data_IF_182584180550
#
_entry.id   IF_182584180550
#
_cell.length_a   1.000
_cell.length_b   1.000
_cell.length_c   1.000
_cell.angle_alpha   90.00
_cell.angle_beta   90.00
_cell.angle_gamma   90.00
#
_symmetry.space_group_name_H-M   'P 1'
#
loop_
_entity.id
_entity.type
_entity.pdbx_description
1 polymer ?
#
# COMPACT_ATOMS: atom_id res chain seq x y z
N UNK A 1 -56.14 17.13 -28.34
CA UNK A 1 -56.73 15.43 -28.30
C UNK A 1 -56.37 14.82 -28.61
N UNK A 2 -55.60 13.63 -27.67
CA UNK A 2 -55.06 12.90 -28.12
C UNK A 2 -54.55 12.08 -29.25
N UNK A 3 -53.25 11.92 -29.42
CA UNK A 3 -52.21 10.94 -30.05
C UNK A 3 -50.80 10.89 -29.20
N UNK A 4 -50.30 10.00 -29.54
CA UNK A 4 -50.46 8.02 -29.57
C UNK A 4 -49.34 7.45 -28.90
N UNK A 5 -49.74 6.40 -27.83
CA UNK A 5 -48.65 5.54 -27.40
C UNK A 5 -48.11 4.46 -27.95
N UNK A 6 -46.87 4.43 -28.46
CA UNK A 6 -46.45 3.14 -28.97
C UNK A 6 -44.81 3.15 -28.28
N UNK A 7 -44.37 2.40 -27.76
CA UNK A 7 -43.40 1.39 -27.76
C UNK A 7 -41.63 1.56 -28.35
N UNK A 8 -40.71 2.44 -26.84
CA UNK A 8 -39.56 2.05 -27.51
C UNK A 8 -38.94 1.83 -26.25
N UNK A 9 -38.33 0.32 -26.13
CA UNK A 9 -37.69 0.02 -25.32
C UNK A 9 -36.33 0.05 -25.75
N UNK A 10 -35.66 1.21 -25.25
CA UNK A 10 -34.09 0.86 -25.43
C UNK A 10 -33.29 1.10 -23.34
N UNK A 11 -32.60 -0.05 -23.58
CA UNK A 11 -31.75 0.25 -22.13
C UNK A 11 -30.74 0.98 -22.66
N UNK A 12 -30.31 1.44 -21.31
CA UNK A 12 -28.64 2.15 -22.03
C UNK A 12 -27.76 1.09 -21.61
N UNK A 13 -27.61 0.12 -22.45
CA UNK A 13 -26.19 -0.73 -22.24
C UNK A 13 -24.67 0.59 -22.25
N UNK A 14 -23.96 0.62 -20.61
CA UNK A 14 -23.48 1.25 -20.18
C UNK A 14 -22.61 1.32 -19.55
N UNK A 15 -21.03 0.70 -19.81
CA UNK A 15 -20.08 -0.10 -19.27
C UNK A 15 -19.94 -0.15 -18.29
N UNK A 16 -19.60 -1.53 -17.34
CA UNK A 16 -19.03 -2.17 -16.65
C UNK A 16 -17.49 -1.90 -16.96
N UNK A 17 -16.70 -1.21 -16.13
CA UNK A 17 -15.36 -0.36 -15.86
C UNK A 17 -15.26 -1.29 -15.17
N UNK A 18 -14.62 -2.86 -15.31
CA UNK A 18 -13.62 -3.77 -14.38
C UNK A 18 -12.48 -3.68 -15.45
N UNK A 19 -11.23 -2.92 -15.31
CA UNK A 19 -9.87 -3.02 -15.99
C UNK A 19 -8.87 -3.23 -14.31
N UNK A 20 -8.41 -4.55 -13.91
CA UNK A 20 -7.45 -5.10 -14.60
C UNK A 20 -6.05 -4.46 -14.18
N UNK A 21 -5.39 -5.42 -13.03
CA UNK A 21 -4.23 -5.18 -12.87
C UNK A 21 -3.16 -5.03 -14.55
N UNK A 22 -2.15 -4.00 -14.56
CA UNK A 22 -1.41 -4.17 -15.35
C UNK A 22 -0.23 -3.68 -14.86
N UNK A 23 0.83 -4.26 -14.51
CA UNK A 23 1.89 -4.02 -14.03
C UNK A 23 3.34 -4.54 -15.11
N UNK A 24 3.62 -3.61 -16.07
CA UNK A 24 4.51 -4.36 -16.93
C UNK A 24 6.26 -3.67 -16.49
N UNK A 25 6.62 -4.52 -16.17
CA UNK A 25 8.09 -4.62 -15.69
C UNK A 25 9.04 -4.44 -17.46
N UNK A 26 9.88 -3.56 -16.88
CA UNK A 26 11.28 -4.01 -18.01
C UNK A 26 12.34 -4.00 -17.41
N UNK A 27 13.24 -4.91 -17.14
CA UNK A 27 14.35 -5.05 -16.94
C UNK A 27 15.82 -5.52 -17.62
N UNK A 28 16.63 -4.83 -17.62
CA UNK A 28 17.88 -5.30 -17.92
C UNK A 28 18.65 -6.30 -17.07
N UNK A 29 18.80 -7.51 -17.22
CA UNK A 29 19.37 -8.43 -16.56
C UNK A 29 20.71 -8.30 -16.54
N UNK A 30 21.17 -8.37 -15.23
CA UNK A 30 22.84 -8.47 -14.85
C UNK A 30 23.07 -9.62 -14.07
N UNK A 31 23.80 -10.37 -14.71
CA UNK A 31 24.61 -11.87 -13.89
C UNK A 31 25.86 -12.12 -13.36
N UNK A 32 26.10 -12.41 -12.62
CA UNK A 32 27.67 -12.57 -12.42
C UNK A 32 27.83 -12.46 -10.36
N UNK A 33 27.64 -13.04 -9.45
CA UNK A 33 28.85 -14.40 -10.17
C UNK A 33 28.80 -15.80 -8.79
N UNK A 34 29.01 -16.75 -8.79
CA UNK A 34 29.26 -17.53 -7.98
C UNK A 34 30.34 -17.85 -7.50
N UNK A 35 31.31 -17.74 -6.89
CA UNK A 35 31.83 -19.13 -6.15
C UNK A 35 33.06 -18.27 -5.35
N UNK A 36 33.39 -19.12 -3.92
CA UNK A 36 35.04 -19.74 -3.70
C UNK A 36 34.81 -20.73 -2.50
N UNK A 37 35.06 -22.25 -3.10
CA UNK A 37 35.38 -23.50 -2.00
C UNK A 37 36.73 -23.14 -2.09
N UNK A 38 37.02 -23.86 -1.30
CA UNK A 38 38.74 -24.18 -0.60
C UNK A 38 38.40 -24.89 1.27
N UNK A 39 39.26 -25.93 1.28
CA UNK A 39 39.71 -27.01 0.81
C UNK A 39 39.70 -28.05 2.51
N UNK A 40 39.34 -29.29 2.01
CA UNK A 40 40.15 -29.91 3.27
C UNK A 40 41.45 -30.21 3.69
N UNK A 41 41.83 -30.24 4.83
CA UNK A 41 43.10 -30.91 5.66
C UNK A 41 42.66 -31.91 6.78
N UNK A 42 43.38 -32.94 6.44
CA UNK A 42 43.23 -34.43 7.10
C UNK A 42 44.22 -34.97 7.26
N UNK A 43 45.08 -34.79 8.91
CA UNK A 43 46.12 -36.43 8.92
C UNK A 43 46.20 -35.99 10.50
N UNK A 44 46.17 -36.36 11.44
CA UNK A 44 45.90 -38.33 11.35
C UNK A 44 46.52 -38.77 13.31
N UNK A 45 46.00 -39.91 13.92
CA UNK A 45 46.29 -40.71 14.89
C UNK A 45 47.59 -41.46 14.89
N UNK A 46 48.23 -41.77 16.36
CA UNK A 46 47.45 -41.40 17.13
C UNK A 46 48.33 -41.41 19.13
N UNK A 47 47.69 -41.64 19.49
CA UNK A 47 48.18 -41.40 21.22
C UNK A 47 47.25 -41.84 22.46
N UNK A 48 46.70 -42.79 22.57
CA UNK A 48 46.34 -42.91 23.81
C UNK A 48 46.94 -42.51 25.28
N UNK A 49 46.48 -41.85 25.69
CA UNK A 49 46.41 -41.63 27.55
C UNK A 49 45.35 -41.48 28.48
N UNK A 50 44.77 -42.33 29.08
CA UNK A 50 43.70 -42.85 30.17
C UNK A 50 43.68 -41.48 30.33
N UNK A 51 43.17 -40.13 30.02
CA UNK A 51 42.29 -39.16 30.51
C UNK A 51 41.37 -39.47 31.39
N UNK A 52 41.27 -39.67 32.46
CA UNK A 52 40.10 -39.72 33.81
C UNK A 52 39.42 -38.78 33.13
N UNK A 53 37.97 -39.54 32.46
CA UNK A 53 37.00 -38.34 32.35
C UNK A 53 36.01 -38.26 33.33
N UNK A 54 36.48 -36.85 34.15
CA UNK A 54 35.62 -36.41 34.40
C UNK A 54 34.30 -35.94 33.84
N UNK A 55 33.11 -36.42 34.18
CA UNK A 55 31.68 -36.53 33.62
C UNK A 55 31.83 -34.69 34.57
N UNK A 56 32.46 -33.94 34.20
CA UNK A 56 31.62 -32.61 34.80
C UNK A 56 29.96 -32.56 33.72
N UNK A 57 29.03 -32.93 34.78
CA UNK A 57 27.70 -32.51 34.59
C UNK A 57 27.65 -31.43 33.74
N UNK A 58 27.36 -31.47 32.43
CA UNK A 58 26.63 -30.36 31.39
C UNK A 58 25.63 -29.68 32.17
N UNK A 59 26.12 -28.01 32.59
CA UNK A 59 24.45 -27.33 33.19
C UNK A 59 23.42 -27.47 31.97
N UNK A 60 22.46 -28.15 32.44
CA UNK A 60 21.23 -28.79 31.38
C UNK A 60 20.93 -28.07 30.78
N UNK A 61 20.27 -28.74 29.27
CA UNK A 61 20.38 -27.35 27.96
C UNK A 61 19.78 -26.91 28.39
N UNK A 62 19.77 -25.00 28.78
CA UNK A 62 18.68 -23.89 28.44
C UNK A 62 18.97 -23.78 27.14
N UNK A 63 17.49 -24.56 27.00
CA UNK A 63 17.15 -24.55 25.13
C UNK A 63 16.27 -22.92 25.39
N UNK A 64 17.53 -22.11 25.14
CA UNK A 64 17.26 -20.54 25.20
C UNK A 64 16.92 -20.31 23.76
N UNK A 65 15.89 -20.19 23.58
CA UNK A 65 15.18 -20.24 21.72
C UNK A 65 15.87 -19.21 21.20
N UNK A 66 16.66 -19.34 20.22
CA UNK A 66 16.79 -18.90 19.51
C UNK A 66 16.32 -18.21 18.74
N UNK A 67 17.00 -17.21 18.11
CA UNK A 67 16.44 -16.34 17.45
C UNK A 67 15.93 -16.51 15.93
N UNK A 68 14.91 -17.00 15.62
CA UNK A 68 14.19 -17.73 14.03
C UNK A 68 14.79 -16.20 13.10
N UNK A 69 15.79 -17.01 12.13
CA UNK A 69 15.95 -16.24 10.93
C UNK A 69 14.42 -16.17 10.23
N UNK A 70 14.15 -15.14 9.86
CA UNK A 70 12.91 -14.79 9.14
C UNK A 70 13.40 -14.29 7.70
N UNK A 71 13.14 -15.46 6.85
CA UNK A 71 13.64 -14.81 5.71
C UNK A 71 12.15 -14.21 4.85
N UNK A 72 13.01 -13.40 3.60
CA UNK A 72 12.02 -12.59 3.00
C UNK A 72 12.15 -12.81 1.61
N UNK A 73 10.69 -12.56 0.33
CA UNK A 73 11.32 -12.27 -0.35
C UNK A 73 12.12 -11.60 -1.15
N UNK A 74 13.00 -12.40 -2.39
CA UNK A 74 14.41 -11.42 -3.17
C UNK A 74 13.61 -9.86 -3.16
N UNK A 75 12.26 -9.86 -3.88
CA UNK A 75 11.75 -8.31 -4.31
C UNK A 75 11.04 -7.55 -3.04
N UNK A 76 10.82 -8.46 -1.52
CA UNK A 76 10.59 -7.49 -0.74
C UNK A 76 11.08 -6.29 -0.56
N UNK A 77 12.32 -5.75 -0.59
CA UNK A 77 13.47 -4.34 -0.42
C UNK A 77 12.68 -3.78 -1.79
N UNK A 78 12.78 -4.27 -3.36
CA UNK A 78 12.05 -3.63 -3.83
C UNK A 78 10.81 -3.09 -4.13
N UNK A 79 10.18 -3.80 -3.22
CA UNK A 79 8.16 -3.52 -3.26
C UNK A 79 8.41 -2.22 -2.13
N UNK A 80 9.00 -2.09 -1.11
CA UNK A 80 9.28 -1.41 -0.13
C UNK A 80 9.97 -0.13 -0.14
N UNK A 81 10.96 -0.33 -1.32
CA UNK A 81 11.11 1.15 -1.97
C UNK A 81 10.22 2.33 -3.21
N UNK A 82 8.92 1.23 -3.26
CA UNK A 82 8.17 1.96 -4.49
C UNK A 82 7.16 2.12 -3.20
N UNK A 83 6.92 1.44 -2.67
CA UNK A 83 6.09 1.75 -1.24
C UNK A 83 6.15 3.03 -0.47
N UNK A 84 7.66 3.13 0.00
CA UNK A 84 8.21 4.41 0.85
C UNK A 84 8.03 5.51 -0.34
N UNK A 85 8.55 5.46 -1.69
CA UNK A 85 8.23 6.72 -2.42
C UNK A 85 6.96 7.05 -2.84
N UNK A 86 6.21 6.22 -3.08
CA UNK A 86 4.64 6.55 -3.57
C UNK A 86 4.06 7.24 -2.26
N UNK A 87 4.29 6.52 -1.00
CA UNK A 87 3.51 6.84 0.21
C UNK A 87 4.12 8.88 0.62
N UNK A 88 5.52 9.36 -0.10
CA UNK A 88 6.11 10.89 -0.20
C UNK A 88 5.04 11.55 -0.92
N UNK A 89 4.84 10.89 -2.04
CA UNK A 89 3.85 11.59 -2.98
C UNK A 89 2.52 11.84 -3.46
N UNK A 90 1.66 10.82 -2.31
CA UNK A 90 0.42 11.16 -1.51
C UNK A 90 0.05 12.66 -1.06
N UNK A 91 0.88 13.47 -0.09
CA UNK A 91 0.72 14.24 0.17
C UNK A 91 0.69 16.15 -0.40
N UNK A 92 1.70 16.15 -1.78
CA UNK A 92 1.39 17.05 -2.38
C UNK A 92 0.09 16.76 -3.46
N UNK A 93 -0.12 15.64 -3.59
CA UNK A 93 -1.60 15.07 -4.39
C UNK A 93 -2.87 15.29 -3.68
N UNK A 94 -2.80 15.07 -2.14
CA UNK A 94 -3.96 14.84 -1.29
C UNK A 94 -4.19 16.75 -1.48
N UNK A 95 -2.81 17.74 -0.98
CA UNK A 95 -2.82 19.73 -0.91
C UNK A 95 -3.66 19.72 -2.27
N UNK A 96 -3.00 19.46 -3.45
CA UNK A 96 -4.00 19.73 -4.78
C UNK A 96 -5.20 19.01 -5.17
N UNK A 97 -5.95 18.59 -4.65
CA UNK A 97 -6.89 17.76 -4.72
C UNK A 97 -7.77 18.65 -3.70
N UNK A 98 -7.66 19.27 -2.17
CA UNK A 98 -8.14 19.58 -1.47
C UNK A 98 -8.30 20.77 -2.30
N UNK A 99 -7.46 21.99 -2.83
CA UNK A 99 -7.37 22.83 -3.52
C UNK A 99 -8.01 23.20 -4.27
N UNK A 100 -8.26 22.17 -5.73
CA UNK A 100 -8.98 22.18 -6.47
C UNK A 100 -10.40 22.21 -6.17
N UNK A 101 -10.95 20.98 -4.87
CA UNK A 101 -11.97 20.70 -4.69
C UNK A 101 -12.77 21.64 -3.57
N UNK A 102 -12.10 22.49 -3.16
CA UNK A 102 -12.50 23.94 -2.44
C UNK A 102 -13.07 25.02 -3.75
N UNK A 103 -12.00 24.82 -4.37
CA UNK A 103 -12.84 25.62 -5.55
C UNK A 103 -13.84 25.34 -6.54
N UNK A 104 -14.47 24.00 -6.51
CA UNK A 104 -15.54 23.47 -6.83
C UNK A 104 -16.61 23.51 -6.16
N UNK A 105 -16.47 23.28 -4.81
CA UNK A 105 -17.26 23.21 -3.59
C UNK A 105 -17.83 24.83 -3.84
N UNK A 106 -16.91 25.57 -3.26
CA UNK A 106 -17.80 27.06 -3.50
C UNK A 106 -18.11 28.15 -4.65
N UNK A 107 -17.74 27.67 -6.14
CA UNK A 107 -18.16 28.38 -7.00
C UNK A 107 -18.62 27.65 -8.21
N UNK A 108 -19.11 26.36 -7.81
CA UNK A 108 -19.89 24.85 -8.58
C UNK A 108 -18.76 24.74 -9.91
N UNK A 109 -19.22 23.65 -10.38
CA UNK A 109 -18.30 23.22 -11.60
C UNK A 109 -18.32 24.56 -12.76
N UNK A 110 -19.37 25.46 -13.21
CA UNK A 110 -19.02 26.40 -14.05
C UNK A 110 -18.18 27.30 -14.04
N UNK A 111 -18.66 27.88 -12.24
CA UNK A 111 -17.75 29.51 -12.12
C UNK A 111 -16.70 28.77 -11.11
N UNK A 112 -15.90 27.59 -11.24
CA UNK A 112 -14.38 27.32 -10.88
C UNK A 112 -13.78 27.42 -12.12
N UNK A 113 -12.36 27.93 -11.61
CA UNK A 113 -11.27 27.99 -12.39
C UNK A 113 -10.86 26.94 -13.22
N UNK A 114 -10.63 27.02 -14.17
CA UNK A 114 -10.47 25.87 -15.29
C UNK A 114 -9.23 24.62 -14.85
N UNK A 115 -8.24 25.39 -13.98
CA UNK A 115 -7.39 24.37 -13.49
C UNK A 115 -7.74 23.54 -12.38
N UNK A 116 -8.81 24.17 -11.27
CA UNK A 116 -9.53 23.16 -10.67
C UNK A 116 -10.44 22.21 -11.20
N UNK A 117 -11.07 22.86 -12.27
CA UNK A 117 -11.84 21.61 -13.28
C UNK A 117 -11.68 20.67 -13.58
N UNK A 118 -10.33 20.57 -14.55
CA UNK A 118 -9.73 20.11 -15.25
C UNK A 118 -8.22 19.02 -13.82
N UNK A 119 -8.13 19.57 -13.18
CA UNK A 119 -6.89 18.95 -12.19
C UNK A 119 -7.77 18.18 -10.89
N UNK A 120 -8.54 18.45 -10.92
CA UNK A 120 -9.43 17.73 -9.61
C UNK A 120 -9.80 15.72 -10.22
N UNK A 121 -10.34 15.88 -11.33
CA UNK A 121 -10.53 14.67 -11.83
C UNK A 121 -8.93 13.94 -11.63
N UNK A 122 -8.25 14.32 -12.42
CA UNK A 122 -7.29 14.09 -12.73
C UNK A 122 -6.45 13.59 -11.84
N UNK A 123 -6.09 14.60 -10.58
CA UNK A 123 -5.36 14.08 -9.52
C UNK A 123 -6.22 13.15 -8.33
N UNK A 124 -7.42 12.91 -8.88
CA UNK A 124 -8.85 11.95 -8.33
C UNK A 124 -8.09 10.13 -8.69
N UNK A 125 -8.15 10.27 -10.20
CA UNK A 125 -7.45 9.50 -11.04
C UNK A 125 -5.60 8.73 -10.49
N UNK A 126 -4.80 9.84 -10.37
CA UNK A 126 -3.54 9.63 -9.76
C UNK A 126 -3.77 9.19 -8.90
N UNK A 127 -4.64 9.35 -7.57
CA UNK A 127 -4.69 9.01 -6.23
C UNK A 127 -5.27 7.90 -6.31
N UNK A 128 -5.96 7.33 -7.02
CA UNK A 128 -6.62 5.98 -7.33
C UNK A 128 -5.48 4.99 -7.36
N UNK A 129 -4.59 5.54 -8.62
CA UNK A 129 -3.30 4.54 -9.19
C UNK A 129 -2.21 4.80 -8.00
N UNK A 130 -2.11 5.58 -7.52
CA UNK A 130 -0.84 5.90 -6.16
C UNK A 130 -1.38 4.72 -4.79
N UNK A 131 -2.59 4.65 -4.76
CA UNK A 131 -3.32 4.05 -3.32
C UNK A 131 -2.97 2.71 -3.79
N UNK A 132 -3.65 2.55 -5.19
CA UNK A 132 -3.75 0.90 -5.55
C UNK A 132 -2.15 0.51 -5.58
N UNK A 133 -0.84 0.79 -6.27
CA UNK A 133 0.10 0.50 -6.28
C UNK A 133 0.69 0.34 -4.65
N UNK A 134 0.92 1.24 -3.81
CA UNK A 134 0.76 1.44 -2.39
C UNK A 134 0.50 -0.06 -1.79
N UNK A 135 -0.83 0.15 -2.06
CA UNK A 135 -1.20 -1.32 -1.35
C UNK A 135 -1.23 -2.60 -1.45
N UNK A 136 -0.86 -2.74 -3.09
CA UNK A 136 -0.24 -3.92 -3.74
C UNK A 136 1.19 -4.31 -3.17
N UNK A 137 2.09 -3.37 -3.12
CA UNK A 137 3.32 -3.57 -2.58
C UNK A 137 3.50 -3.38 -1.03
N UNK A 138 2.45 -3.07 -0.22
CA UNK A 138 2.67 -2.42 1.05
C UNK A 138 1.62 -3.84 1.68
N UNK A 139 0.76 -4.60 1.04
CA UNK A 139 0.12 -5.75 1.27
C UNK A 139 1.24 -7.04 1.13
N UNK A 140 1.98 -6.86 0.03
CA UNK A 140 3.13 -8.39 -0.15
C UNK A 140 3.93 -8.33 0.98
N UNK A 141 4.22 -6.58 1.45
CA UNK A 141 5.54 -7.04 2.23
C UNK A 141 4.86 -6.99 3.59
N UNK A 142 3.28 -6.83 4.05
CA UNK A 142 2.90 -7.03 5.23
C UNK A 142 3.00 -8.61 4.76
N UNK A 143 2.33 -8.97 4.07
CA UNK A 143 2.28 -11.10 4.17
C UNK A 143 3.25 -11.48 4.33
N UNK A 144 4.57 -10.88 3.99
CA UNK A 144 5.87 -11.60 3.77
C UNK A 144 6.03 -11.08 5.38
N UNK A 145 6.57 -9.93 6.10
CA UNK A 145 6.84 -9.46 7.08
C UNK A 145 6.00 -10.47 8.37
N UNK A 146 4.52 -10.64 8.17
CA UNK A 146 3.30 -11.12 9.33
C UNK A 146 4.15 -12.19 10.31
N UNK A 147 5.56 -12.63 9.86
CA UNK A 147 5.75 -13.29 10.88
C UNK A 147 6.72 -13.30 11.74
N UNK A 148 7.54 -12.07 11.38
CA UNK A 148 8.11 -11.48 12.34
C UNK A 148 7.78 -10.26 13.41
N UNK A 149 8.43 -11.06 14.72
CA UNK A 149 7.89 -10.01 15.67
C UNK A 149 8.41 -8.44 16.23
N UNK A 150 9.74 -8.28 14.91
CA UNK A 150 9.74 -6.77 15.08
C UNK A 150 8.77 -5.68 14.25
N UNK A 151 8.54 -4.76 15.10
CA UNK A 151 7.56 -3.30 14.93
C UNK A 151 6.26 -4.49 14.14
N UNK A 152 5.63 -5.54 14.40
CA UNK A 152 4.75 -6.42 13.56
C UNK A 152 3.65 -5.69 14.46
N UNK A 153 3.05 -5.23 15.33
CA UNK A 153 1.89 -4.55 15.57
C UNK A 153 1.82 -2.93 14.78
N UNK A 154 2.67 -2.41 14.42
CA UNK A 154 2.75 -1.16 13.62
C UNK A 154 2.38 -1.26 12.23
N UNK A 155 3.49 -2.85 11.64
CA UNK A 155 3.09 -2.97 10.63
C UNK A 155 1.42 -3.38 10.23
N UNK A 156 1.08 -3.86 10.77
CA UNK A 156 -0.29 -4.14 11.07
C UNK A 156 -1.74 -3.15 10.84
N UNK A 157 -1.09 -2.51 12.18
CA UNK A 157 -2.21 -1.60 12.35
C UNK A 157 -2.19 -0.07 10.72
N UNK A 158 -0.99 -0.01 10.25
CA UNK A 158 -0.54 1.02 9.11
C UNK A 158 -1.25 -0.14 7.79
N UNK A 159 -1.29 -1.63 7.97
CA UNK A 159 -1.79 -1.97 6.53
C UNK A 159 -3.62 -2.02 6.72
N UNK A 160 -3.80 -1.81 7.95
CA UNK A 160 -5.58 -1.55 8.09
C UNK A 160 -5.99 0.08 8.22
N UNK A 161 -5.50 0.60 8.34
CA UNK A 161 -5.94 2.44 8.43
C UNK A 161 -5.50 2.28 6.80
N UNK A 162 -4.32 2.08 5.84
CA UNK A 162 -4.27 1.81 4.60
C UNK A 162 -5.38 1.44 3.97
N UNK A 163 -5.75 0.13 4.17
CA UNK A 163 -6.96 -0.60 3.33
C UNK A 163 -8.15 -0.23 3.79
N UNK A 164 -8.48 0.98 5.00
CA UNK A 164 -9.49 1.71 5.53
C UNK A 164 -9.80 2.72 4.24
N UNK A 165 -8.44 3.35 4.19
CA UNK A 165 -8.23 4.75 3.64
C UNK A 165 -8.72 4.21 2.10
N UNK A 166 -7.96 3.64 1.54
CA UNK A 166 -8.84 2.87 0.34
C UNK A 166 -10.02 2.79 -0.47
N UNK A 167 -10.83 1.78 0.88
CA UNK A 167 -12.10 1.83 0.36
C UNK A 167 -12.93 3.07 0.66
N UNK A 168 -12.66 4.17 1.41
CA UNK A 168 -13.18 5.41 1.28
C UNK A 168 -12.68 6.23 0.11
N UNK A 169 -11.98 5.93 -0.23
CA UNK A 169 -11.22 6.80 -1.54
C UNK A 169 -11.84 5.77 -2.87
N UNK A 170 -12.40 4.45 -2.86
CA UNK A 170 -13.53 4.08 -3.86
C UNK A 170 -14.56 4.27 -3.55
N UNK A 171 -15.28 4.73 -2.77
CA UNK A 171 -16.76 5.10 -2.33
C UNK A 171 -16.65 6.86 -2.98
N UNK A 172 -15.93 7.81 -2.23
CA UNK A 172 -15.70 8.85 -2.67
C UNK A 172 -16.56 9.38 -3.78
N UNK A 173 -16.11 8.73 -5.15
CA UNK A 173 -16.72 9.33 -6.31
C UNK A 173 -18.33 9.06 -6.12
N UNK A 174 -18.36 8.13 -5.51
CA UNK A 174 -20.16 8.03 -5.73
C UNK A 174 -20.90 9.12 -5.52
N UNK A 175 -20.06 10.14 -4.43
CA UNK A 175 -21.04 11.09 -4.19
C UNK A 175 -20.90 12.57 -4.92
N UNK A 176 -19.84 11.79 -6.14
CA UNK A 176 -19.75 13.58 -7.06
C UNK A 176 -20.78 14.03 -7.62
N UNK A 177 -20.54 15.28 -8.23
CA UNK A 177 -21.33 15.87 -9.05
C UNK A 177 -21.76 14.93 -9.91
N UNK A 178 -23.50 15.08 -10.83
CA UNK A 178 -23.92 14.27 -12.07
C UNK A 178 -24.63 15.26 -13.05
N UNK A 179 -24.59 15.03 -14.18
CA UNK A 179 -24.77 15.37 -14.99
C UNK A 179 -26.56 16.63 -15.00
N UNK A 180 -27.44 16.06 -13.89
CA UNK A 180 -28.21 16.90 -13.29
C UNK A 180 -27.71 18.17 -12.30
N UNK A 181 -27.19 17.47 -11.88
CA UNK A 181 -26.46 18.37 -10.40
C UNK A 181 -26.96 18.09 -9.25
N UNK A 182 -26.15 18.24 -9.04
CA UNK A 182 -25.95 17.15 -7.05
C UNK A 182 -26.40 17.87 -6.08
N UNK A 183 -27.37 17.33 -5.42
CA UNK A 183 -27.70 17.95 -4.16
C UNK A 183 -26.21 18.46 -3.35
N UNK A 184 -25.96 19.66 -2.62
CA UNK A 184 -25.43 19.97 -1.34
C UNK A 184 -25.13 18.86 -0.44
N UNK A 185 -26.13 17.94 -0.13
CA UNK A 185 -25.64 17.06 0.83
C UNK A 185 -24.77 15.91 0.15
N UNK A 186 -24.99 15.41 -1.17
CA UNK A 186 -23.95 14.47 -2.07
C UNK A 186 -22.82 15.42 -1.86
N UNK A 187 -22.51 16.34 -2.29
CA UNK A 187 -21.07 17.53 -2.03
C UNK A 187 -20.52 17.08 -0.94
N UNK A 188 -21.16 17.38 0.47
CA UNK A 188 -20.82 17.45 1.53
C UNK A 188 -20.44 16.19 2.29
N UNK A 189 -21.16 15.21 1.87
CA UNK A 189 -20.61 13.28 1.69
C UNK A 189 -19.47 13.01 1.00
N UNK A 190 -19.16 13.55 0.09
CA UNK A 190 -18.18 13.45 -0.88
C UNK A 190 -16.79 14.10 -0.22
N UNK A 191 -16.44 15.51 0.22
CA UNK A 191 -15.97 16.01 0.74
C UNK A 191 -15.13 15.29 2.12
N UNK A 192 -16.33 14.65 2.99
CA UNK A 192 -16.12 14.46 4.46
C UNK A 192 -15.30 12.92 4.37
N UNK A 193 -16.28 12.32 3.31
CA UNK A 193 -15.44 10.90 2.88
C UNK A 193 -13.89 11.05 2.32
N UNK A 194 -13.53 12.17 1.27
CA UNK A 194 -12.28 12.32 1.17
C UNK A 194 -11.56 12.66 1.81
N UNK A 195 -11.99 13.82 2.82
CA UNK A 195 -10.83 14.29 3.87
C UNK A 195 -10.86 13.13 4.84
N UNK A 196 -11.42 12.39 5.75
CA UNK A 196 -11.45 11.09 6.52
C UNK A 196 -10.86 10.15 5.67
N UNK A 197 -10.54 9.74 4.51
CA UNK A 197 -9.39 8.99 3.69
C UNK A 197 -8.18 9.58 3.44
N UNK A 198 -7.83 10.86 3.52
CA UNK A 198 -6.76 11.16 3.51
C UNK A 198 -6.26 11.49 5.06
N UNK A 199 -7.08 11.97 5.83
CA UNK A 199 -6.68 11.61 7.45
C UNK A 199 -6.19 10.40 7.58
N UNK A 200 -7.34 9.57 7.55
CA UNK A 200 -6.61 7.85 7.94
C UNK A 200 -5.28 7.57 6.98
N UNK A 201 -5.20 8.02 5.69
CA UNK A 201 -3.79 7.33 5.09
C UNK A 201 -2.98 8.45 5.93
N UNK A 202 -3.12 9.43 5.77
CA UNK A 202 -1.69 10.71 6.31
C UNK A 202 -1.22 10.02 8.09
N UNK A 203 -2.72 9.78 9.08
CA UNK A 203 -2.29 9.29 10.01
C UNK A 203 -1.34 7.73 9.95
N UNK A 204 -1.87 7.05 9.11
CA UNK A 204 -1.42 5.61 9.00
C UNK A 204 0.31 5.58 8.24
N UNK A 205 0.98 6.70 6.94
CA UNK A 205 2.08 7.17 7.28
C UNK A 205 2.76 7.38 7.99
N UNK A 206 2.37 8.62 8.59
CA UNK A 206 3.26 9.19 9.53
C UNK A 206 3.54 8.00 11.30
N UNK A 207 2.22 7.27 11.36
CA UNK A 207 3.27 6.46 12.45
C UNK A 207 3.98 5.05 12.10
N UNK A 208 4.53 5.24 10.58
CA UNK A 208 6.12 4.61 9.92
C UNK A 208 7.05 5.31 9.80
N UNK A 209 7.22 6.74 10.31
CA UNK A 209 8.02 7.55 10.46
C UNK A 209 8.74 7.49 11.39
N UNK A 210 10.18 7.25 11.71
CA UNK A 210 10.60 7.68 12.76
C UNK A 210 10.38 8.99 13.44
N UNK A 211 10.10 9.29 14.76
CA UNK A 211 10.63 8.26 15.81
C UNK A 211 9.02 7.47 16.31
N UNK A 212 8.07 7.76 15.67
CA UNK A 212 6.69 7.29 16.30
C UNK A 212 6.69 5.38 16.07
N UNK A 213 7.11 5.00 14.89
CA UNK A 213 7.27 3.83 14.83
C UNK A 213 8.40 3.05 15.45
N UNK A 214 7.97 2.40 16.40
CA UNK A 214 8.82 1.54 17.95
C UNK A 214 9.24 0.09 17.43
N UNK A 215 10.30 -0.33 17.01
CA UNK A 215 10.72 -1.77 17.06
C UNK A 215 10.70 -2.80 17.78
#
# INVERSE_FOLDING_TARGET
>A
MWVNSSHGRRAPTGALGAMALAAALAIPSLAGGQERVASPFVMGPPGELPSRAVVVAAPGDTTRRRPAAIEYSDWYGRRLRIHQLASWTMLPIFVAQYAAGQQLLDKGRDGAPKWARDWHPALAGATGVLFGVNTLTGGWNWWDSRRDPTARRWRTAHAVLMLAADAGFAITPAFAEDEGGSDRSRLQTHKSLALTSMGIAAAGWLMMLPPFRRE
#
